data_IF_821638778946
#
_entry.id   IF_821638778946
#
_cell.length_a   1.000
_cell.length_b   1.000
_cell.length_c   1.000
_cell.angle_alpha   90.00
_cell.angle_beta   90.00
_cell.angle_gamma   90.00
#
_symmetry.space_group_name_H-M   'P 1'
#
loop_
_entity.id
_entity.type
_entity.pdbx_description
1 polymer ?
#
# COMPACT_ATOMS: atom_id res chain seq x y z
N UNK A 1 -9.46 22.22 -15.21
CA UNK A 1 -9.14 23.09 -16.60
C UNK A 1 -9.50 24.57 -16.75
N UNK A 2 -9.44 25.45 -17.70
CA UNK A 2 -10.07 26.74 -17.68
C UNK A 2 -11.03 26.63 -17.73
N UNK A 3 -11.73 26.32 -18.59
CA UNK A 3 -12.96 26.54 -18.62
C UNK A 3 -14.04 26.27 -16.85
N UNK A 4 -13.35 25.24 -16.21
CA UNK A 4 -14.15 25.04 -14.87
C UNK A 4 -13.50 26.29 -14.03
N UNK A 5 -12.34 26.43 -14.00
CA UNK A 5 -11.70 28.06 -13.33
C UNK A 5 -12.98 29.62 -13.74
N UNK A 6 -13.38 29.29 -14.63
CA UNK A 6 -13.91 30.49 -15.62
C UNK A 6 -15.39 30.40 -15.02
N UNK A 7 -15.75 28.86 -14.67
CA UNK A 7 -17.37 28.82 -14.26
C UNK A 7 -16.92 29.11 -12.78
N UNK A 8 -16.02 28.57 -11.98
CA UNK A 8 -16.00 29.38 -10.81
C UNK A 8 -16.12 30.69 -10.26
N UNK A 9 -14.90 31.46 -11.23
CA UNK A 9 -15.01 32.69 -11.02
C UNK A 9 -16.20 33.29 -11.57
N UNK A 10 -17.18 32.89 -12.38
CA UNK A 10 -18.45 33.25 -12.32
C UNK A 10 -19.30 33.10 -11.21
N UNK A 11 -19.06 32.40 -10.69
CA UNK A 11 -19.94 31.80 -9.97
C UNK A 11 -19.48 32.37 -8.47
N UNK A 12 -18.39 33.19 -8.18
CA UNK A 12 -17.96 34.20 -7.12
C UNK A 12 -18.56 35.20 -7.59
N UNK A 13 -18.24 35.55 -8.96
CA UNK A 13 -18.79 36.80 -9.27
C UNK A 13 -20.48 37.30 -8.94
N UNK A 14 -21.47 35.82 -9.40
CA UNK A 14 -22.76 36.22 -9.20
C UNK A 14 -23.05 35.96 -7.37
N UNK A 15 -22.11 35.62 -6.54
CA UNK A 15 -22.61 35.66 -5.63
C UNK A 15 -22.62 36.95 -4.69
N UNK A 16 -20.85 37.08 -4.84
CA UNK A 16 -20.72 38.80 -4.66
C UNK A 16 -21.23 40.08 -5.15
N UNK A 17 -21.93 39.61 -6.40
CA UNK A 17 -23.02 40.72 -7.13
C UNK A 17 -24.36 41.14 -6.27
N UNK A 18 -24.78 39.70 -5.81
CA UNK A 18 -26.40 39.40 -4.99
C UNK A 18 -26.30 39.34 -4.06
N UNK A 19 -24.89 39.11 -3.06
CA UNK A 19 -25.36 38.46 -1.52
C UNK A 19 -24.29 39.40 -0.65
N UNK A 20 -23.47 39.92 -1.41
CA UNK A 20 -22.08 41.05 -0.97
C UNK A 20 -21.41 40.57 -0.46
N UNK A 21 -21.18 38.79 -0.39
CA UNK A 21 -20.47 38.25 0.07
C UNK A 21 -19.68 36.89 -1.04
N UNK A 22 -18.75 36.04 -1.21
CA UNK A 22 -18.45 35.28 -1.64
C UNK A 22 -19.18 34.12 -0.77
N UNK A 23 -20.28 32.79 -1.32
CA UNK A 23 -20.80 31.97 -0.65
C UNK A 23 -19.91 30.52 -0.38
N UNK A 24 -19.09 29.91 0.44
CA UNK A 24 -18.78 28.84 0.35
C UNK A 24 -19.13 27.86 -0.55
N UNK A 25 -17.99 27.08 -1.58
CA UNK A 25 -18.87 26.31 -2.30
C UNK A 25 -17.47 25.32 -2.81
N UNK A 26 -17.38 24.02 -2.91
CA UNK A 26 -16.33 23.23 -3.31
C UNK A 26 -16.12 23.56 -5.09
N UNK A 27 -15.00 24.14 -5.20
CA UNK A 27 -14.16 24.18 -6.39
C UNK A 27 -14.15 23.20 -7.14
N UNK A 28 -13.96 23.45 -8.87
CA UNK A 28 -13.90 22.74 -9.79
C UNK A 28 -15.31 21.49 -9.74
N UNK A 29 -16.38 21.89 -9.19
CA UNK A 29 -17.76 21.24 -9.70
C UNK A 29 -17.95 21.23 -11.30
N UNK A 30 -17.75 22.22 -11.98
CA UNK A 30 -18.05 22.38 -13.39
C UNK A 30 -16.80 21.92 -14.26
N UNK A 31 -15.28 21.56 -13.25
CA UNK A 31 -14.57 21.41 -14.42
C UNK A 31 -14.61 20.41 -15.18
N UNK A 32 -14.82 20.70 -16.58
CA UNK A 32 -15.45 19.38 -17.67
C UNK A 32 -13.65 19.13 -18.11
N UNK A 33 -12.45 18.75 -17.41
CA UNK A 33 -11.39 17.78 -17.84
C UNK A 33 -11.54 16.96 -19.59
N UNK A 34 -11.24 16.90 -20.12
CA UNK A 34 -11.45 15.88 -21.02
C UNK A 34 -10.64 15.17 -20.75
N UNK A 35 -9.88 15.18 -19.49
CA UNK A 35 -8.49 14.17 -19.22
C UNK A 35 -9.12 13.13 -18.30
N UNK A 36 -9.52 11.62 -18.65
CA UNK A 36 -10.09 10.82 -17.76
C UNK A 36 -9.16 11.04 -16.11
N UNK A 37 -9.20 11.52 -15.52
CA UNK A 37 -9.06 11.10 -14.03
C UNK A 37 -9.30 10.14 -13.27
N UNK A 38 -8.27 8.88 -14.18
CA UNK A 38 -8.86 7.81 -13.25
C UNK A 38 -8.30 7.69 -11.93
N UNK A 39 -9.54 8.07 -11.20
CA UNK A 39 -9.63 8.31 -9.91
C UNK A 39 -8.92 6.94 -9.09
N UNK A 40 -8.31 7.32 -7.69
CA UNK A 40 -7.74 6.33 -7.34
C UNK A 40 -8.93 5.83 -6.56
N UNK A 41 -10.24 6.17 -6.94
CA UNK A 41 -11.75 6.05 -6.08
C UNK A 41 -11.87 4.11 -6.39
N UNK A 42 -11.35 3.85 -7.02
CA UNK A 42 -11.40 2.13 -7.08
C UNK A 42 -11.23 1.71 -6.42
N UNK A 43 -10.09 2.20 -5.63
CA UNK A 43 -9.69 1.46 -4.43
C UNK A 43 -9.92 2.21 -3.08
N UNK A 44 -11.01 3.30 -3.07
CA UNK A 44 -10.58 4.30 -1.92
C UNK A 44 -11.69 3.39 -0.59
N UNK A 45 -12.39 2.89 -1.35
CA UNK A 45 -13.43 1.99 0.01
C UNK A 45 -13.69 0.72 -0.67
N UNK A 46 -12.65 0.02 0.86
CA UNK A 46 -12.98 -1.73 0.74
C UNK A 46 -13.48 -1.81 2.00
N UNK A 47 -14.99 -2.67 1.47
CA UNK A 47 -15.48 -2.93 2.31
C UNK A 47 -15.20 -4.20 3.49
N UNK A 48 -14.21 -4.59 3.02
CA UNK A 48 -13.39 -5.72 4.41
C UNK A 48 -11.79 -4.85 5.27
N UNK A 49 -11.72 -3.29 4.93
CA UNK A 49 -11.24 -2.79 6.13
C UNK A 49 -11.98 -2.60 7.06
N UNK A 50 -13.41 -2.54 7.22
CA UNK A 50 -13.78 -2.18 8.36
C UNK A 50 -14.10 -3.94 9.58
N UNK A 51 -13.11 -5.28 8.47
CA UNK A 51 -13.09 -6.24 9.80
C UNK A 51 -11.84 -5.84 10.20
N UNK A 52 -10.89 -5.50 9.50
CA UNK A 52 -9.20 -5.22 10.53
C UNK A 52 -9.91 -3.94 11.32
N UNK A 53 -10.54 -3.14 11.28
CA UNK A 53 -10.81 -2.06 12.14
C UNK A 53 -11.93 -2.40 13.12
N UNK A 54 -12.72 -3.80 13.26
CA UNK A 54 -13.17 -4.27 14.46
C UNK A 54 -12.32 -5.03 15.11
N UNK A 55 -11.86 -5.94 13.73
CA UNK A 55 -10.28 -6.59 15.05
C UNK A 55 -9.65 -5.44 15.87
N UNK A 56 -8.89 -4.51 15.07
CA UNK A 56 -8.60 -3.37 16.06
C UNK A 56 -9.36 -3.01 17.49
N UNK A 57 -10.70 -2.94 17.05
CA UNK A 57 -11.79 -2.40 18.63
C UNK A 57 -11.63 -3.65 19.64
N UNK A 58 -11.65 -5.32 18.64
CA UNK A 58 -11.43 -6.24 19.65
C UNK A 58 -10.22 -5.98 20.56
N UNK A 59 -9.32 -6.04 20.18
CA UNK A 59 -7.97 -5.71 20.45
C UNK A 59 -7.91 -4.59 21.78
N UNK A 60 -8.61 -3.39 21.06
CA UNK A 60 -8.44 -2.72 21.82
C UNK A 60 -8.99 -2.74 23.17
N UNK A 61 -10.14 -3.40 23.46
CA UNK A 61 -11.35 -3.64 24.52
C UNK A 61 -10.77 -4.89 24.96
N UNK A 62 -10.36 -5.72 24.85
CA UNK A 62 -9.46 -7.04 25.56
C UNK A 62 -8.11 -6.97 25.57
N UNK A 63 -7.41 -6.24 25.36
CA UNK A 63 -5.74 -6.35 25.30
C UNK A 63 -5.27 -7.22 25.14
N UNK A 64 -6.17 -8.39 24.09
CA UNK A 64 -5.61 -9.81 24.00
C UNK A 64 -4.88 -9.43 22.24
N UNK A 65 -3.66 -10.32 22.07
CA UNK A 65 -3.16 -9.72 20.40
C UNK A 65 -4.35 -10.87 19.55
N UNK A 66 -4.82 -9.87 18.13
CA UNK A 66 -5.21 -10.69 17.13
C UNK A 66 -4.55 -11.15 16.35
N UNK A 67 -4.46 -12.08 15.44
CA UNK A 67 -3.79 -12.12 13.85
C UNK A 67 -5.22 -11.52 13.06
N UNK A 68 -4.51 -10.93 12.20
CA UNK A 68 -5.40 -10.66 10.64
C UNK A 68 -4.80 -11.22 9.61
N UNK A 69 -5.13 -12.17 8.49
CA UNK A 69 -4.62 -12.51 7.46
C UNK A 69 -5.24 -11.96 6.41
N UNK A 70 -4.49 -11.35 5.50
CA UNK A 70 -5.04 -11.13 4.33
C UNK A 70 -5.01 -11.54 3.09
N UNK A 71 -5.56 -12.89 2.22
CA UNK A 71 -5.01 -13.61 1.15
C UNK A 71 -5.83 -13.36 0.38
N UNK A 72 -5.01 -13.73 -1.13
CA UNK A 72 -5.70 -13.28 -2.28
C UNK A 72 -4.85 -13.39 -3.69
N UNK A 73 -5.49 -13.69 -4.70
CA UNK A 73 -4.77 -13.45 -6.00
C UNK A 73 -3.92 -11.96 -6.40
N UNK A 74 -3.11 -11.64 -7.18
CA UNK A 74 -2.41 -10.16 -7.29
C UNK A 74 -3.43 -9.54 -8.36
N UNK A 75 -3.63 -7.95 -7.35
CA UNK A 75 -4.52 -6.99 -8.09
C UNK A 75 -5.34 -7.22 -7.22
N UNK A 76 -6.20 -8.07 -6.56
CA UNK A 76 -7.25 -7.91 -6.07
C UNK A 76 -7.61 -6.84 -4.83
N UNK A 77 -6.79 -6.50 -4.62
CA UNK A 77 -6.80 -5.04 -3.50
C UNK A 77 -6.78 -5.66 -2.42
N UNK A 78 -6.11 -6.10 -1.99
CA UNK A 78 -4.91 -6.69 -0.61
C UNK A 78 -4.26 -5.19 0.15
N UNK A 79 -3.56 -4.38 -0.87
CA UNK A 79 -2.67 -2.64 -0.56
C UNK A 79 -3.67 -2.20 -0.37
N UNK A 80 -5.08 -2.31 -1.49
CA UNK A 80 -5.61 -1.44 -0.81
C UNK A 80 -6.46 -0.85 0.74
N UNK A 81 -7.09 -2.29 0.94
CA UNK A 81 -7.61 -2.80 2.12
C UNK A 81 -6.75 -2.29 3.36
N UNK A 82 -5.29 -2.13 2.98
CA UNK A 82 -4.31 -1.87 4.19
C UNK A 82 -4.35 -0.16 3.90
N UNK A 83 -4.42 0.31 3.19
CA UNK A 83 -3.96 1.51 3.06
C UNK A 83 -5.58 2.43 3.54
N UNK A 84 -7.16 1.80 2.98
CA UNK A 84 -7.50 2.22 4.04
C UNK A 84 -7.88 2.07 5.04
N UNK A 85 -7.20 0.55 5.84
CA UNK A 85 -7.44 0.53 7.25
C UNK A 85 -6.71 1.71 7.89
N UNK A 86 -4.98 2.17 6.88
CA UNK A 86 -4.37 2.60 7.60
C UNK A 86 -4.49 4.29 7.82
N UNK A 87 -5.43 4.94 6.89
CA UNK A 87 -6.19 6.01 6.99
C UNK A 87 -7.30 6.15 7.70
N UNK A 88 -7.84 4.91 7.86
CA UNK A 88 -8.80 4.73 9.77
C UNK A 88 -8.27 4.97 11.04
N UNK A 89 -7.47 4.07 10.96
CA UNK A 89 -6.62 4.12 12.17
C UNK A 89 -6.08 5.49 12.38
N UNK A 90 -4.74 6.33 11.18
CA UNK A 90 -4.58 7.05 11.88
C UNK A 90 -5.15 8.26 12.69
N UNK A 91 -6.58 8.32 12.48
CA UNK A 91 -7.37 9.05 13.06
C UNK A 91 -7.12 8.98 14.56
N UNK A 92 -7.07 7.50 15.21
CA UNK A 92 -7.06 6.96 16.30
C UNK A 92 -5.90 7.08 16.98
N UNK A 93 -6.21 7.08 18.31
CA UNK A 93 -5.07 6.45 19.07
C UNK A 93 -4.27 5.46 19.01
N UNK A 94 -3.41 5.10 18.29
CA UNK A 94 -2.71 4.09 17.87
C UNK A 94 -1.06 4.02 17.56
N UNK A 95 -0.34 3.20 17.55
CA UNK A 95 0.74 2.72 17.14
C UNK A 95 0.91 2.15 15.86
N UNK A 96 1.84 2.63 14.74
CA UNK A 96 1.11 1.79 13.66
C UNK A 96 2.64 1.28 13.05
N UNK A 97 3.22 0.19 13.06
CA UNK A 97 4.48 -0.49 12.44
C UNK A 97 3.62 -0.91 11.14
N UNK A 98 4.37 -0.18 9.92
CA UNK A 98 4.06 -0.91 8.86
C UNK A 98 5.51 -1.60 8.00
N UNK A 99 5.69 -2.17 7.71
CA UNK A 99 6.58 -3.17 6.65
C UNK A 99 6.15 -3.84 5.65
N UNK A 100 6.82 -3.69 4.64
CA UNK A 100 6.27 -3.71 3.02
C UNK A 100 7.62 -5.03 2.97
N UNK A 101 7.45 -6.32 2.44
CA UNK A 101 8.65 -6.92 2.03
C UNK A 101 8.94 -6.37 0.38
N UNK A 102 9.86 -6.63 -0.17
CA UNK A 102 10.21 -6.39 -1.56
C UNK A 102 10.84 -7.54 -2.19
N UNK A 103 10.29 -7.57 -3.28
CA UNK A 103 10.86 -9.29 -4.15
C UNK A 103 12.20 -9.06 -4.35
N UNK A 104 12.78 -7.94 -4.66
CA UNK A 104 13.85 -7.68 -5.66
C UNK A 104 15.38 -7.65 -4.84
N UNK A 105 14.53 -6.92 -3.52
CA UNK A 105 15.80 -6.70 -2.23
C UNK A 105 16.43 -7.88 -1.84
N UNK A 106 18.04 -8.09 -1.84
CA UNK A 106 18.71 -8.91 -1.00
C UNK A 106 17.95 -9.60 0.23
N UNK A 107 17.72 -10.41 0.49
CA UNK A 107 16.71 -10.85 1.46
C UNK A 107 18.08 -10.45 3.02
N UNK A 108 17.77 -9.61 3.26
CA UNK A 108 18.50 -9.08 4.85
C UNK A 108 17.32 -9.43 5.76
N UNK A 109 18.38 -10.97 6.39
CA UNK A 109 17.79 -11.17 7.39
C UNK A 109 16.63 -10.10 8.49
N UNK A 110 15.70 -10.46 8.86
CA UNK A 110 14.32 -9.89 9.85
C UNK A 110 14.04 -8.11 9.06
N UNK A 111 14.31 -7.86 7.17
CA UNK A 111 14.01 -6.78 6.69
C UNK A 111 12.74 -6.02 6.72
N UNK A 112 11.80 -7.01 6.94
CA UNK A 112 10.13 -6.64 6.93
C UNK A 112 9.85 -5.92 8.24
N UNK A 113 10.95 -6.92 9.52
CA UNK A 113 10.56 -5.79 10.72
C UNK A 113 11.09 -4.99 11.07
N UNK A 114 12.63 -4.66 10.35
CA UNK A 114 13.40 -3.64 10.49
C UNK A 114 12.32 -2.51 9.93
N UNK A 115 11.90 -3.02 8.69
CA UNK A 115 10.90 -1.71 7.84
C UNK A 115 10.05 -1.58 8.95
N UNK A 116 9.12 -2.15 9.51
CA UNK A 116 8.34 -1.85 10.51
C UNK A 116 8.46 -1.06 11.45
N UNK A 117 9.53 -1.49 12.04
CA UNK A 117 10.07 -0.57 13.58
C UNK A 117 10.37 0.54 12.73
N UNK A 118 11.32 0.83 11.81
CA UNK A 118 12.04 1.99 11.46
C UNK A 118 10.64 2.87 11.22
N UNK A 119 9.40 2.31 10.40
CA UNK A 119 8.26 3.48 10.14
C UNK A 119 8.33 4.06 11.55
N UNK A 120 7.83 2.97 12.75
CA UNK A 120 7.30 3.35 14.37
C UNK A 120 8.39 4.52 14.59
N UNK A 121 9.51 4.26 14.60
CA UNK A 121 10.70 4.56 15.45
C UNK A 121 10.79 6.17 14.94
N UNK A 122 10.45 6.29 13.31
CA UNK A 122 10.13 7.71 12.79
C UNK A 122 9.50 8.37 13.07
N UNK A 123 8.32 7.95 13.26
CA UNK A 123 6.95 8.62 14.09
C UNK A 123 7.58 9.09 15.18
N UNK A 124 7.99 8.34 16.40
CA UNK A 124 8.28 8.87 18.04
C UNK A 124 9.46 9.48 17.88
N UNK A 125 10.31 10.19 17.31
CA UNK A 125 11.16 10.81 16.47
C UNK A 125 10.42 12.21 16.72
N UNK A 126 9.18 12.21 15.59
CA UNK A 126 8.27 13.16 15.13
C UNK A 126 7.82 13.79 15.95
N UNK A 127 7.20 12.73 17.64
CA UNK A 127 6.80 13.56 18.89
C UNK A 127 7.18 15.02 19.52
N UNK A 128 6.19 15.43 20.20
CA UNK A 128 7.28 16.93 20.91
C UNK A 128 7.88 15.67 21.99
N UNK A 129 9.34 17.37 22.32
CA UNK A 129 10.30 16.43 23.05
C UNK A 129 10.09 15.68 24.31
N UNK A 130 9.06 16.40 25.21
CA UNK A 130 8.64 15.94 26.26
C UNK A 130 8.46 14.16 26.28
N UNK A 131 7.38 14.27 24.53
CA UNK A 131 6.87 13.03 24.47
C UNK A 131 8.36 11.85 24.25
N UNK A 132 9.52 12.28 23.26
CA UNK A 132 10.12 11.59 23.05
C UNK A 132 11.33 11.21 24.02
N UNK A 133 10.90 12.35 25.15
CA UNK A 133 12.02 11.88 26.30
C UNK A 133 11.60 10.89 27.13
N UNK A 134 9.84 10.89 27.09
CA UNK A 134 9.48 9.39 27.94
C UNK A 134 9.57 8.44 27.14
N UNK A 135 9.26 8.47 25.77
CA UNK A 135 10.16 6.87 25.23
C UNK A 135 11.30 6.68 25.38
N UNK A 136 12.28 7.56 25.34
CA UNK A 136 13.82 7.13 25.61
C UNK A 136 14.02 6.55 26.66
N UNK A 137 13.50 6.66 28.03
CA UNK A 137 13.56 6.42 29.17
C UNK A 137 12.96 4.96 29.23
N UNK A 138 11.21 4.33 28.32
CA UNK A 138 10.96 3.33 28.32
C UNK A 138 11.56 2.28 27.62
N UNK A 139 12.11 2.67 26.44
CA UNK A 139 12.90 1.91 25.31
C UNK A 139 14.39 1.78 25.77
N UNK A 140 14.91 2.21 26.34
CA UNK A 140 16.49 2.21 27.76
C UNK A 140 16.52 1.19 28.30
N UNK A 141 15.20 1.05 29.02
CA UNK A 141 14.77 0.01 30.45
C UNK A 141 14.74 -1.49 29.79
N UNK A 142 13.39 -0.99 28.83
CA UNK A 142 13.13 -2.20 27.78
C UNK A 142 14.25 -3.48 27.25
N UNK A 143 14.78 -2.63 26.86
CA UNK A 143 15.95 -3.21 25.75
C UNK A 143 17.54 -3.09 26.37
N UNK A 144 17.15 -3.29 27.56
CA UNK A 144 18.72 -3.20 28.38
C UNK A 144 19.22 -4.70 28.24
N UNK A 145 20.33 -4.93 27.69
CA UNK A 145 21.19 -5.83 27.49
C UNK A 145 20.64 -6.11 25.82
N UNK A 146 19.87 -5.42 25.31
CA UNK A 146 19.25 -5.82 23.81
C UNK A 146 20.14 -4.47 23.10
N UNK A 147 20.57 -3.53 23.34
CA UNK A 147 20.54 -2.18 22.88
C UNK A 147 21.18 -2.50 20.95
N UNK A 148 22.05 -3.43 21.35
CA UNK A 148 23.27 -3.79 19.99
C UNK A 148 22.42 -4.21 19.03
N UNK A 149 21.25 -5.25 19.35
CA UNK A 149 20.61 -6.04 18.42
C UNK A 149 19.56 -4.80 18.13
N UNK A 150 18.93 -4.12 18.76
CA UNK A 150 17.86 -3.30 18.23
C UNK A 150 18.29 -2.05 17.30
N UNK A 151 19.39 -0.84 17.38
CA UNK A 151 20.46 -1.00 16.41
C UNK A 151 20.59 -1.53 15.20
N UNK A 152 20.91 -2.97 15.55
CA UNK A 152 21.19 -3.80 14.07
C UNK A 152 19.87 -3.58 13.15
N UNK A 153 18.87 -3.55 14.24
CA UNK A 153 17.78 -3.84 12.84
C UNK A 153 17.37 -2.88 12.87
N UNK A 154 17.36 -1.57 13.60
CA UNK A 154 16.64 -0.46 12.89
C UNK A 154 17.90 0.43 13.88
N UNK A 155 18.29 1.57 12.63
CA UNK A 155 19.81 1.77 13.15
C UNK A 155 18.96 3.64 14.18
N UNK A 156 17.98 3.85 13.57
CA UNK A 156 17.55 5.04 14.03
C UNK A 156 17.01 4.57 15.59
N UNK A 157 16.86 3.99 16.23
CA UNK A 157 16.65 3.76 17.58
C UNK A 157 18.14 4.25 18.17
N UNK A 158 18.99 4.18 17.68
CA UNK A 158 20.24 4.64 18.76
C UNK A 158 19.90 6.38 18.70
N UNK A 159 18.98 6.97 18.47
CA UNK A 159 18.76 8.53 18.68
C UNK A 159 17.87 8.30 19.98
N UNK A 160 17.13 7.28 20.58
CA UNK A 160 16.14 6.85 21.59
C UNK A 160 16.98 6.36 22.16
N UNK A 161 17.92 5.78 22.70
CA UNK A 161 18.70 5.01 23.38
C UNK A 161 19.60 5.67 23.91
N UNK A 162 19.66 5.60 25.36
CA UNK A 162 20.22 6.47 25.79
C UNK A 162 21.72 6.04 26.14
N UNK A 163 22.07 4.28 26.24
CA UNK A 163 23.32 3.94 26.38
C UNK A 163 23.60 3.75 24.58
N UNK A 164 24.94 4.15 24.06
CA UNK A 164 25.58 3.75 23.15
C UNK A 164 26.29 2.27 22.86
N UNK A 165 25.42 1.67 21.91
CA UNK A 165 25.68 0.04 22.01
C UNK A 165 27.12 -0.13 21.75
N UNK A 166 27.86 -1.44 22.31
CA UNK A 166 29.27 -1.67 21.63
C UNK A 166 29.19 -2.80 21.41
N UNK A 167 29.80 -2.41 19.76
CA UNK A 167 29.25 -3.78 18.56
C UNK A 167 30.48 -5.12 18.77
N UNK A 168 29.60 -6.19 19.38
CA UNK A 168 30.54 -7.26 19.91
C UNK A 168 30.60 -8.04 18.23
N UNK A 169 31.43 -9.30 18.10
CA UNK A 169 31.40 -10.09 16.81
C UNK A 169 30.56 -11.20 16.65
N UNK A 170 29.99 -11.32 18.00
CA UNK A 170 29.19 -12.54 18.03
C UNK A 170 27.67 -13.08 17.94
N UNK A 171 27.41 -12.37 16.86
CA UNK A 171 25.81 -11.92 16.45
C UNK A 171 24.94 -12.97 15.39
N UNK A 172 25.69 -13.96 15.47
CA UNK A 172 25.35 -15.46 14.25
C UNK A 172 25.04 -16.94 14.83
N UNK A 173 25.20 -16.57 16.09
CA UNK A 173 24.38 -18.11 16.91
C UNK A 173 23.19 -18.64 16.68
N UNK A 174 23.12 -19.46 17.23
CA UNK A 174 21.87 -20.36 17.71
C UNK A 174 21.06 -19.71 18.75
N UNK A 175 21.80 -19.01 19.38
CA UNK A 175 21.59 -18.40 20.68
C UNK A 175 21.22 -16.87 20.30
N UNK A 176 21.60 -16.32 19.01
CA UNK A 176 21.51 -14.84 18.39
C UNK A 176 20.01 -14.89 18.17
N UNK A 177 19.58 -15.58 17.29
CA UNK A 177 17.99 -16.01 17.22
C UNK A 177 17.22 -16.21 18.12
N UNK A 178 17.39 -16.62 19.61
CA UNK A 178 16.44 -16.81 20.47
C UNK A 178 16.55 -15.41 21.11
N UNK A 179 17.89 -14.71 21.06
CA UNK A 179 17.94 -13.34 21.77
C UNK A 179 17.11 -12.46 20.71
N UNK A 180 17.32 -12.47 19.85
CA UNK A 180 16.50 -11.46 18.39
C UNK A 180 14.99 -11.75 19.14
N UNK A 181 14.62 -12.28 19.04
CA UNK A 181 12.97 -12.61 19.31
C UNK A 181 12.36 -12.22 20.02
N UNK A 182 13.28 -12.40 21.49
CA UNK A 182 13.14 -11.71 22.97
C UNK A 182 12.71 -10.19 22.82
N UNK A 183 14.26 -9.69 22.05
CA UNK A 183 14.63 -8.40 21.56
C UNK A 183 13.12 -7.89 20.74
N UNK A 184 12.44 -8.35 19.69
CA UNK A 184 11.45 -7.99 19.45
C UNK A 184 10.01 -8.20 19.72
N UNK A 185 10.12 -9.01 20.88
CA UNK A 185 8.61 -9.03 21.67
C UNK A 185 8.83 -8.41 22.81
N UNK A 186 10.17 -7.74 23.74
CA UNK A 186 10.59 -6.64 24.39
C UNK A 186 9.90 -5.28 23.68
N UNK A 187 10.19 -4.92 22.76
CA UNK A 187 10.21 -3.80 21.75
C UNK A 187 8.19 -4.00 21.49
N UNK A 188 7.63 -4.81 21.09
CA UNK A 188 6.64 -5.01 20.99
C UNK A 188 5.53 -4.48 22.55
N UNK A 189 6.21 -5.40 23.58
CA UNK A 189 5.49 -5.14 24.90
C UNK A 189 5.51 -3.37 25.04
N UNK A 190 6.71 -2.73 24.64
CA UNK A 190 6.93 -1.54 24.97
C UNK A 190 6.14 -0.41 24.47
N UNK A 191 5.54 -0.89 23.00
CA UNK A 191 4.48 -0.07 22.00
C UNK A 191 3.53 -0.30 22.37
N UNK A 192 3.12 -1.98 22.81
CA UNK A 192 1.90 -1.93 23.03
C UNK A 192 1.42 -2.06 24.44
N UNK A 193 0.51 -0.92 24.62
CA UNK A 193 -0.10 -0.72 25.85
C UNK A 193 -1.74 -0.27 26.08
N UNK A 194 -2.51 -0.12 26.62
CA UNK A 194 -3.94 -0.54 26.87
C UNK A 194 -4.24 0.67 26.56
N UNK A 195 -3.42 1.97 26.60
CA UNK A 195 -3.67 3.33 26.11
C UNK A 195 -3.60 3.50 24.86
N UNK A 196 -2.74 2.70 24.06
CA UNK A 196 -2.12 2.84 22.89
C UNK A 196 -1.71 1.62 22.09
N UNK A 197 -2.79 0.62 21.79
CA UNK A 197 -2.39 -0.92 20.84
C UNK A 197 -1.23 -0.12 19.88
N UNK A 198 -0.45 -1.74 19.50
CA UNK A 198 0.39 -1.51 18.46
C UNK A 198 -0.07 -2.34 17.28
N UNK A 199 -0.71 -1.68 15.90
CA UNK A 199 -0.44 -2.27 15.04
C UNK A 199 0.58 -2.68 14.24
N UNK A 200 0.69 -3.85 13.92
CA UNK A 200 1.96 -4.57 13.07
C UNK A 200 1.62 -4.81 12.05
N UNK A 201 1.45 -3.68 10.87
CA UNK A 201 0.83 -4.58 8.92
C UNK A 201 2.31 -5.05 8.40
N UNK A 202 2.23 -5.86 8.04
CA UNK A 202 3.44 -6.49 6.95
C UNK A 202 2.37 -6.94 5.48
N UNK A 203 2.95 -6.44 4.63
CA UNK A 203 2.48 -6.54 3.08
C UNK A 203 3.34 -7.52 2.65
N UNK A 204 3.22 -7.95 1.31
CA UNK A 204 3.46 -8.70 0.53
C UNK A 204 4.10 -10.00 1.42
N UNK A 205 3.52 -10.74 1.98
CA UNK A 205 4.33 -11.38 3.05
C UNK A 205 4.96 -12.82 2.50
N UNK A 206 4.44 -13.11 1.01
CA UNK A 206 4.88 -13.97 0.10
C UNK A 206 6.31 -14.13 -0.10
N UNK A 207 7.00 -13.05 0.51
CA UNK A 207 8.51 -12.91 0.18
C UNK A 207 9.38 -12.67 1.45
N UNK A 208 8.96 -12.83 2.60
CA UNK A 208 9.63 -12.90 3.50
C UNK A 208 10.69 -13.83 3.64
N UNK A 209 11.52 -13.52 4.73
CA UNK A 209 12.38 -14.29 4.73
C UNK A 209 12.60 -15.14 6.51
N UNK A 210 12.70 -16.59 6.36
CA UNK A 210 13.00 -17.16 7.23
C UNK A 210 12.64 -17.19 8.66
N UNK A 211 13.75 -16.10 8.21
CA UNK A 211 13.94 -15.37 10.01
C UNK A 211 12.67 -14.33 10.98
N UNK A 212 12.49 -13.56 10.13
CA UNK A 212 11.46 -13.08 10.16
C UNK A 212 9.93 -13.36 10.30
N UNK A 213 9.76 -14.74 9.77
CA UNK A 213 8.26 -15.71 9.92
C UNK A 213 8.84 -16.24 10.90
N UNK A 214 9.85 -16.59 12.04
CA UNK A 214 10.17 -17.91 12.91
C UNK A 214 9.89 -16.59 13.93
N UNK A 215 10.59 -15.61 13.47
CA UNK A 215 10.48 -14.36 14.77
C UNK A 215 8.64 -13.99 14.79
N UNK A 216 7.64 -14.10 13.98
CA UNK A 216 6.85 -13.61 13.70
C UNK A 216 5.39 -14.77 14.28
N UNK A 217 6.10 -15.91 14.17
CA UNK A 217 5.74 -16.58 14.85
C UNK A 217 6.10 -17.60 16.05
N UNK A 218 7.12 -16.85 16.64
CA UNK A 218 7.32 -16.67 18.03
C UNK A 218 6.70 -15.81 18.75
N UNK A 219 6.37 -14.59 18.37
CA UNK A 219 5.80 -13.18 19.04
C UNK A 219 4.25 -13.85 19.11
N UNK A 220 3.71 -14.49 18.18
CA UNK A 220 2.19 -15.00 17.91
C UNK A 220 1.81 -15.91 19.27
N UNK A 221 2.87 -16.29 19.88
CA UNK A 221 2.83 -17.66 20.72
C UNK A 221 3.23 -16.62 22.13
N UNK A 222 4.07 -16.15 22.14
CA UNK A 222 5.00 -15.39 23.63
C UNK A 222 4.60 -14.25 23.82
N UNK A 223 3.29 -13.45 22.84
CA UNK A 223 2.90 -11.90 23.56
C UNK A 223 1.76 -12.19 24.70
N UNK A 224 1.21 -13.00 24.57
CA UNK A 224 0.10 -13.26 26.26
C UNK A 224 -0.71 -12.19 26.21
N UNK A 225 -1.10 -11.61 26.93
CA UNK A 225 -1.86 -10.27 26.95
C UNK A 225 -1.54 -8.95 26.66
N UNK A 226 -0.90 -8.66 25.67
CA UNK A 226 -0.47 -7.40 24.81
C UNK A 226 -1.68 -6.92 23.66
N UNK A 227 -1.83 -5.77 23.93
CA UNK A 227 -3.11 -5.40 22.73
C UNK A 227 -2.11 -4.70 21.81
N UNK A 228 -2.04 -5.93 20.60
CA UNK A 228 -0.97 -5.81 19.56
C UNK A 228 -2.07 -6.40 18.41
N UNK A 229 -2.46 -5.81 17.15
CA UNK A 229 -2.52 -6.90 16.44
C UNK A 229 -2.24 -6.69 15.54
N UNK A 230 -2.22 -7.64 14.70
CA UNK A 230 -1.31 -8.27 13.44
C UNK A 230 -1.51 -8.29 12.34
N UNK A 231 -1.43 -7.43 11.28
CA UNK A 231 -2.11 -7.71 9.96
C UNK A 231 -0.95 -8.66 8.78
N UNK A 232 -1.51 -9.57 8.07
CA UNK A 232 -0.42 -9.82 7.16
C UNK A 232 -0.99 -9.95 5.76
N UNK A 233 -0.52 -9.71 5.08
CA UNK A 233 -0.82 -9.98 3.65
C UNK A 233 -0.07 -10.66 2.63
N UNK A 234 -0.57 -11.64 2.08
CA UNK A 234 -0.17 -12.71 1.03
C UNK A 234 -0.63 -12.80 -0.03
N UNK A 235 -0.02 -13.47 -1.18
CA UNK A 235 -0.91 -14.14 -2.39
C UNK A 235 -1.60 -15.24 -1.78
N UNK A 236 -2.22 -16.15 -2.71
CA UNK A 236 -2.79 -17.19 -2.72
C UNK A 236 -1.74 -17.92 -2.16
N UNK A 237 -1.32 -19.07 -1.49
CA UNK A 237 -1.05 -19.89 -0.27
C UNK A 237 -0.62 -20.76 -1.81
N UNK A 238 -1.35 -21.28 -2.30
CA UNK A 238 -1.08 -22.19 -3.61
C UNK A 238 -0.33 -22.15 -4.90
N UNK A 239 -0.32 -20.77 -4.98
CA UNK A 239 0.30 -19.98 -6.06
C UNK A 239 2.23 -19.81 -5.64
N UNK A 240 2.71 -20.10 -4.04
CA UNK A 240 3.68 -19.99 -3.19
C UNK A 240 4.70 -21.06 -4.15
N UNK A 241 5.72 -20.61 -5.21
CA UNK A 241 6.89 -21.60 -5.50
C UNK A 241 7.72 -22.90 -4.30
N UNK A 242 7.93 -21.91 -2.78
CA UNK A 242 8.51 -22.87 -2.08
C UNK A 242 7.16 -23.42 -1.06
N UNK A 243 7.13 -24.77 -0.86
CA UNK A 243 6.35 -25.08 0.16
C UNK A 243 6.63 -25.27 1.11
N UNK A 244 7.83 -25.06 1.84
CA UNK A 244 7.90 -24.68 3.30
C UNK A 244 7.91 -23.05 3.54
N UNK A 245 7.66 -22.46 2.92
CA UNK A 245 7.08 -20.90 3.15
C UNK A 245 5.59 -20.68 3.09
N UNK A 246 5.23 -21.80 2.11
CA UNK A 246 3.52 -22.07 1.92
C UNK A 246 3.12 -22.36 3.62
N UNK A 247 3.57 -23.58 3.80
CA UNK A 247 3.38 -24.53 4.96
C UNK A 247 3.28 -23.63 6.66
N UNK A 248 4.55 -22.78 6.20
CA UNK A 248 4.56 -22.03 7.64
C UNK A 248 4.02 -20.93 7.39
N UNK A 249 3.68 -20.57 6.56
CA UNK A 249 2.81 -18.99 6.60
C UNK A 249 1.08 -19.79 7.00
N UNK A 250 0.92 -20.59 6.29
CA UNK A 250 -0.42 -21.44 7.16
C UNK A 250 -0.60 -21.87 8.23
N UNK A 251 0.30 -22.08 8.83
CA UNK A 251 0.42 -22.60 9.96
C UNK A 251 0.23 -21.24 11.60
N UNK A 252 0.75 -20.16 10.50
CA UNK A 252 0.34 -18.56 11.51
C UNK A 252 -0.41 -18.36 12.58
N UNK A 253 -1.91 -18.61 11.71
CA UNK A 253 -2.93 -18.46 12.73
C UNK A 253 -3.04 -19.57 14.05
N UNK A 254 -2.74 -20.53 13.77
CA UNK A 254 -2.19 -21.88 14.95
C UNK A 254 -1.53 -20.98 15.92
N UNK A 255 -0.57 -20.25 15.70
CA UNK A 255 -0.03 -19.33 16.86
C UNK A 255 -0.07 -18.25 17.46
N UNK A 256 -1.41 -17.95 17.11
CA UNK A 256 -2.29 -16.82 17.35
C UNK A 256 -3.31 -17.24 18.42
N UNK A 257 -3.65 -16.51 19.47
CA UNK A 257 -4.82 -16.79 20.62
C UNK A 257 -5.79 -16.92 19.52
N UNK A 258 -6.18 -15.70 18.43
CA UNK A 258 -7.30 -15.17 17.79
C UNK A 258 -6.88 -14.85 16.69
N UNK A 259 -7.50 -15.66 15.42
CA UNK A 259 -7.42 -15.44 14.23
C UNK A 259 -8.26 -15.23 13.26
N UNK A 260 -8.53 -14.34 12.57
CA UNK A 260 -9.44 -13.62 11.32
C UNK A 260 -8.59 -14.00 9.66
N UNK A 261 -9.19 -14.82 8.70
CA UNK A 261 -9.12 -14.41 7.49
C UNK A 261 -10.09 -13.04 6.71
N UNK A 262 -9.35 -12.73 6.13
CA UNK A 262 -10.10 -11.57 4.87
C UNK A 262 -9.45 -11.82 3.36
N UNK A 263 -10.52 -12.42 2.76
CA UNK A 263 -10.29 -12.35 1.31
C UNK A 263 -11.13 -11.65 0.83
N UNK A 264 -10.34 -10.51 0.15
CA UNK A 264 -11.01 -9.68 -0.70
C UNK A 264 -11.48 -10.00 -2.13
N UNK A 265 -12.65 -9.49 -2.36
CA UNK A 265 -13.63 -9.96 -2.67
C UNK A 265 -13.39 -9.34 -4.83
N UNK A 266 -13.72 -9.65 -6.15
CA UNK A 266 -13.43 -9.19 -6.94
C UNK A 266 -14.77 -8.45 -6.95
N UNK A 267 -14.51 -7.23 -7.88
CA UNK A 267 -15.53 -6.24 -7.88
C UNK A 267 -17.11 -6.86 -8.85
N UNK A 268 -18.43 -6.71 -8.13
CA UNK A 268 -19.00 -6.59 -9.12
C UNK A 268 -19.83 -5.37 -10.38
N UNK A 269 -20.30 -6.25 -10.97
CA UNK A 269 -20.78 -5.33 -12.15
C UNK A 269 -21.33 -4.17 -11.65
N UNK A 270 -22.12 -4.31 -10.42
CA UNK A 270 -22.93 -2.98 -10.09
C UNK A 270 -21.26 -2.12 -9.99
N UNK A 271 -20.42 -2.54 -9.08
CA UNK A 271 -19.16 -1.86 -8.57
C UNK A 271 -18.83 -1.24 -9.62
N UNK A 272 -18.45 -1.96 -10.59
CA UNK A 272 -17.58 -1.41 -11.58
C UNK A 272 -18.27 -0.83 -12.61
N UNK A 273 -19.82 -0.49 -12.46
CA UNK A 273 -21.11 0.78 -12.90
C UNK A 273 -20.86 1.95 -12.16
N UNK A 274 -20.79 1.88 -10.93
CA UNK A 274 -20.46 2.62 -9.93
C UNK A 274 -19.08 3.56 -10.05
N UNK A 275 -18.29 2.61 -10.28
CA UNK A 275 -16.95 3.45 -10.72
C UNK A 275 -17.19 3.86 -11.68
N UNK A 276 -16.99 3.78 -13.03
CA UNK A 276 -17.66 4.32 -14.59
C UNK A 276 -18.13 5.43 -14.21
N UNK A 277 -19.73 5.41 -13.55
CA UNK A 277 -20.47 6.74 -13.26
C UNK A 277 -19.71 7.68 -12.53
N UNK A 278 -18.36 7.47 -11.60
CA UNK A 278 -18.30 8.31 -10.72
C UNK A 278 -17.03 8.67 -12.25
N UNK A 279 -16.18 8.22 -12.86
CA UNK A 279 -15.23 8.59 -14.13
C UNK A 279 -15.73 9.29 -15.02
N UNK A 280 -16.78 9.01 -15.17
CA UNK A 280 -17.99 9.54 -16.56
C UNK A 280 -18.80 11.10 -16.04
N UNK A 281 -18.73 11.24 -14.94
CA UNK A 281 -19.77 12.02 -14.16
C UNK A 281 -20.95 11.99 -14.57
N UNK A 282 -21.69 10.59 -14.85
CA UNK A 282 -22.94 10.23 -14.94
C UNK A 282 -23.55 9.53 -13.93
N UNK A 283 -25.06 8.60 -14.36
CA UNK A 283 -25.41 7.70 -13.53
C UNK A 283 -25.16 6.91 -13.95
N UNK A 284 -25.21 5.57 -12.69
CA UNK A 284 -24.36 3.98 -13.09
C UNK A 284 -25.52 3.36 -14.15
N UNK A 285 -26.64 3.44 -14.18
CA UNK A 285 -27.54 2.83 -14.73
C UNK A 285 -26.90 3.29 -16.53
N UNK A 286 -26.03 4.54 -16.74
CA UNK A 286 -26.03 4.57 -18.12
C UNK A 286 -24.49 3.58 -18.41
N UNK A 287 -23.81 3.29 -17.55
CA UNK A 287 -22.71 2.74 -17.62
C UNK A 287 -22.70 1.11 -17.24
N UNK A 288 -23.93 0.45 -17.32
CA UNK A 288 -23.87 -0.94 -16.85
C UNK A 288 -23.22 -2.04 -18.01
N UNK A 289 -23.43 -1.45 -19.47
CA UNK A 289 -23.12 -2.06 -20.28
C UNK A 289 -21.68 -1.99 -20.38
N UNK A 290 -21.06 -1.47 -20.79
CA UNK A 290 -19.85 -1.29 -20.36
C UNK A 290 -19.35 -1.92 -19.39
N UNK A 291 -19.79 -1.84 -17.83
CA UNK A 291 -18.83 -2.09 -16.90
C UNK A 291 -19.26 -4.14 -16.96
N UNK A 292 -20.64 -4.45 -17.40
CA UNK A 292 -20.45 -5.95 -17.73
C UNK A 292 -19.79 -6.50 -18.64
N UNK A 293 -19.31 -5.48 -19.46
CA UNK A 293 -18.24 -5.86 -20.55
C UNK A 293 -16.95 -5.93 -20.08
N UNK A 294 -16.84 -5.19 -19.41
CA UNK A 294 -15.21 -4.69 -18.76
C UNK A 294 -15.13 -5.87 -17.63
N UNK A 295 -16.09 -6.24 -16.80
CA UNK A 295 -16.66 -7.28 -15.57
C UNK A 295 -16.17 -8.58 -16.65
N UNK A 296 -16.43 -9.19 -17.53
CA UNK A 296 -16.51 -10.30 -18.42
C UNK A 296 -15.08 -10.47 -18.74
N UNK A 297 -14.55 -9.07 -19.05
CA UNK A 297 -12.89 -9.53 -19.67
C UNK A 297 -12.19 -9.71 -18.75
N UNK A 298 -12.52 -9.13 -17.04
CA UNK A 298 -11.35 -8.84 -16.36
C UNK A 298 -11.79 -10.04 -15.09
N UNK A 299 -13.31 -10.25 -14.97
CA UNK A 299 -12.89 -11.47 -13.58
C UNK A 299 -13.58 -10.14 -12.52
N UNK A 300 -13.13 -8.78 -12.69
CA UNK A 300 -13.82 -8.16 -12.10
C UNK A 300 -12.33 -8.03 -10.69
N UNK A 301 -11.33 -8.46 -11.44
CA UNK A 301 -10.37 -8.14 -10.88
C UNK A 301 -10.02 -6.64 -10.61
N UNK A 302 -9.76 -5.16 -9.47
CA UNK A 302 -9.63 -4.59 -9.98
C UNK A 302 -8.60 -3.71 -10.39
N UNK A 303 -7.25 -4.34 -10.51
CA UNK A 303 -6.10 -4.00 -10.98
C UNK A 303 -6.73 -4.35 -12.53
N UNK A 304 -7.03 -5.54 -12.60
CA UNK A 304 -7.40 -5.46 -13.89
C UNK A 304 -8.53 -4.96 -14.79
N UNK A 305 -9.66 -4.69 -14.13
CA UNK A 305 -10.66 -3.56 -14.41
C UNK A 305 -9.83 -2.22 -14.71
N UNK A 306 -9.19 -1.52 -13.85
CA UNK A 306 -8.53 -0.33 -14.11
C UNK A 306 -7.29 -0.40 -15.45
N UNK A 307 -6.54 -1.16 -15.63
CA UNK A 307 -5.49 -1.62 -16.55
C UNK A 307 -6.55 -1.56 -17.96
N UNK A 308 -7.30 -2.66 -18.05
CA UNK A 308 -8.35 -2.76 -19.11
C UNK A 308 -9.09 -1.70 -19.66
N UNK A 309 -9.47 -0.78 -19.05
CA UNK A 309 -10.19 0.72 -18.81
C UNK A 309 -9.40 1.63 -19.34
N UNK A 310 -8.42 1.65 -18.81
CA UNK A 310 -7.45 2.25 -19.34
C UNK A 310 -6.43 2.01 -21.09
N UNK A 311 -6.15 1.00 -21.24
CA UNK A 311 -6.21 0.21 -22.76
C UNK A 311 -7.38 1.03 -23.45
N UNK A 312 -8.34 0.43 -23.51
CA UNK A 312 -9.88 0.96 -24.46
C UNK A 312 -9.66 2.75 -24.14
N UNK A 313 -9.19 3.63 -23.31
CA UNK A 313 -9.49 4.68 -23.50
C UNK A 313 -7.83 5.01 -24.47
N UNK A 314 -6.83 4.67 -24.31
CA UNK A 314 -5.85 4.90 -25.00
C UNK A 314 -6.00 4.50 -26.22
N UNK A 315 -6.66 3.11 -26.71
CA UNK A 315 -6.79 2.96 -28.26
C UNK A 315 -8.07 4.06 -28.67
N UNK A 316 -8.62 4.60 -27.75
CA UNK A 316 -9.58 5.78 -28.84
C UNK A 316 -11.05 5.06 -28.90
N UNK A 317 -11.01 4.23 -28.09
CA UNK A 317 -12.43 3.38 -28.35
C UNK A 317 -13.58 3.95 -26.97
N UNK A 318 -12.85 4.96 -26.10
CA UNK A 318 -13.74 5.35 -25.04
C UNK A 318 -13.31 6.78 -25.00
N UNK A 319 -14.35 7.67 -26.15
CA UNK A 319 -14.00 9.31 -25.79
C UNK A 319 -14.97 10.21 -25.65
N UNK A 320 -14.89 11.10 -25.19
CA UNK A 320 -15.25 12.07 -24.49
C UNK A 320 -15.86 13.55 -25.87
N UNK A 321 -17.00 13.76 -26.14
CA UNK A 321 -17.78 14.22 -26.99
C UNK A 321 -17.86 15.77 -26.45
N UNK A 322 -17.04 16.57 -27.24
CA UNK A 322 -16.99 17.77 -26.51
C UNK A 322 -17.79 18.95 -26.48
N UNK A 323 -18.70 18.48 -27.82
CA UNK A 323 -20.14 18.69 -28.00
C UNK A 323 -21.08 18.95 -27.06
N UNK A 324 -21.64 17.48 -26.87
CA UNK A 324 -22.73 16.93 -26.09
C UNK A 324 -22.42 16.80 -24.83
N UNK A 325 -20.79 16.79 -24.48
CA UNK A 325 -20.27 16.55 -22.93
C UNK A 325 -20.69 15.48 -22.47
N UNK A 326 -20.46 14.35 -23.26
CA UNK A 326 -21.11 13.16 -22.97
C UNK A 326 -19.80 12.30 -22.99
N UNK A 327 -19.71 11.29 -23.01
CA UNK A 327 -18.61 9.86 -23.40
C UNK A 327 -19.28 9.02 -23.95
N UNK A 328 -18.64 9.12 -25.00
CA UNK A 328 -19.35 7.57 -26.20
C UNK A 328 -17.89 6.35 -26.24
N UNK A 329 -18.53 5.03 -25.90
CA UNK A 329 -17.61 3.93 -26.58
C UNK A 329 -18.71 2.77 -27.20
N UNK A 330 -17.99 2.54 -28.31
CA UNK A 330 -18.14 1.48 -28.81
C UNK A 330 -17.88 0.07 -28.30
N UNK A 331 -19.14 -0.71 -27.91
CA UNK A 331 -19.01 -1.78 -27.31
C UNK A 331 -18.43 -2.95 -28.02
N UNK A 332 -19.04 -2.65 -29.64
CA UNK A 332 -18.70 -4.02 -30.53
C UNK A 332 -16.74 -4.10 -30.88
N UNK A 333 -16.33 -3.01 -31.27
CA UNK A 333 -15.39 -2.88 -31.48
C UNK A 333 -14.42 -3.22 -30.02
N UNK A 334 -14.84 -2.93 -29.08
CA UNK A 334 -14.00 -2.89 -27.30
C UNK A 334 -13.93 -4.99 -27.54
N UNK A 335 -15.30 -4.89 -27.84
CA UNK A 335 -15.23 -7.16 -27.76
C UNK A 335 -14.89 -7.26 -28.90
N UNK A 336 -14.44 -7.08 -29.75
CA UNK A 336 -13.84 -7.20 -31.11
C UNK A 336 -12.48 -7.61 -30.59
N UNK A 337 -12.19 -6.75 -30.10
CA UNK A 337 -10.56 -6.78 -29.74
C UNK A 337 -10.03 -7.80 -28.79
N UNK A 338 -8.99 -8.79 -29.14
CA UNK A 338 -8.25 -9.54 -27.75
C UNK A 338 -7.49 -9.14 -27.07
N UNK A 339 -7.81 -8.62 -26.00
CA UNK A 339 -7.39 -7.99 -24.68
C UNK A 339 -6.87 -9.49 -24.26
N UNK A 340 -5.80 -9.63 -23.84
CA UNK A 340 -5.62 -10.66 -23.40
C UNK A 340 -5.54 -10.68 -21.68
N UNK A 341 -6.34 -12.02 -21.23
CA UNK A 341 -7.00 -11.86 -19.73
C UNK A 341 -5.58 -11.81 -19.20
N UNK A 342 -4.70 -11.09 -19.65
CA UNK A 342 -3.61 -11.39 -18.39
C UNK A 342 -2.93 -9.69 -18.20
N UNK A 343 -3.13 -9.22 -17.28
CA UNK A 343 -2.04 -8.05 -16.90
C UNK A 343 -0.71 -7.81 -17.39
N UNK A 344 -0.26 -8.63 -17.10
CA UNK A 344 1.20 -8.99 -17.18
C UNK A 344 1.74 -8.86 -19.16
N UNK A 345 0.83 -9.40 -19.53
CA UNK A 345 0.80 -9.43 -21.33
C UNK A 345 0.32 -7.61 -21.59
N UNK A 346 -0.29 -7.05 -20.96
CA UNK A 346 -1.10 -5.37 -21.26
C UNK A 346 -0.05 -4.79 -20.82
N UNK A 347 0.67 -4.92 -19.75
CA UNK A 347 1.79 -4.24 -19.62
C UNK A 347 3.09 -4.31 -20.16
N UNK A 348 3.46 -5.63 -20.51
CA UNK A 348 4.17 -5.92 -21.48
C UNK A 348 4.31 -5.23 -22.85
N UNK A 349 3.13 -5.82 -22.99
CA UNK A 349 2.40 -4.87 -24.94
C UNK A 349 2.77 -3.26 -24.82
N UNK A 350 2.48 -2.46 -23.80
CA UNK A 350 2.96 -1.01 -22.86
C UNK A 350 4.10 -1.11 -23.31
N UNK A 351 5.09 -1.50 -22.91
CA UNK A 351 6.20 -1.58 -22.43
C UNK A 351 6.96 -1.80 -24.27
N UNK A 352 6.37 -2.67 -25.18
CA UNK A 352 6.91 -2.88 -26.22
C UNK A 352 6.64 -1.30 -27.18
N UNK A 353 5.85 -0.87 -27.22
CA UNK A 353 4.99 0.55 -27.47
C UNK A 353 6.48 1.37 -27.04
N UNK A 354 6.82 1.54 -25.94
CA UNK A 354 7.86 2.49 -25.66
C UNK A 354 9.31 2.80 -26.13
N UNK A 355 9.87 3.89 -26.34
CA UNK A 355 11.24 3.86 -26.67
C UNK A 355 12.01 2.87 -26.07
N UNK A 356 12.73 2.33 -27.36
CA UNK A 356 14.11 1.67 -26.37
C UNK A 356 15.02 2.32 -25.17
N UNK A 357 15.25 3.76 -25.49
CA UNK A 357 15.72 4.44 -24.48
C UNK A 357 15.03 3.94 -23.05
N UNK A 358 13.75 4.76 -23.33
CA UNK A 358 12.78 4.28 -21.71
C UNK A 358 12.61 3.22 -21.29
N UNK A 359 12.64 2.03 -21.85
CA UNK A 359 12.59 0.45 -21.38
C UNK A 359 14.10 0.25 -20.72
N UNK A 360 15.06 0.69 -21.54
CA UNK A 360 16.28 0.15 -20.59
C UNK A 360 16.59 1.35 -19.63
N UNK A 361 15.89 2.26 -19.28
CA UNK A 361 16.07 2.82 -17.97
C UNK A 361 15.40 2.63 -16.75
N UNK A 362 14.10 2.10 -17.19
CA UNK A 362 12.83 1.20 -16.44
C UNK A 362 13.70 0.24 -16.12
N UNK A 363 14.32 -0.92 -16.68
CA UNK A 363 15.06 -2.36 -16.77
C UNK A 363 15.78 -1.94 -15.22
N UNK A 364 16.81 -0.65 -15.59
CA UNK A 364 17.70 -0.21 -14.94
C UNK A 364 17.38 0.23 -13.10
N UNK A 365 16.52 0.68 -13.14
CA UNK A 365 15.16 1.19 -12.07
C UNK A 365 14.65 -0.19 -11.37
N UNK A 366 14.14 -1.11 -12.29
CA UNK A 366 13.66 -2.41 -11.82
C UNK A 366 14.87 -2.90 -10.98
N UNK A 367 15.92 -3.16 -11.20
CA UNK A 367 17.34 -4.00 -10.35
C UNK A 367 17.76 -2.87 -9.43
N UNK A 368 17.23 -1.41 -9.48
CA UNK A 368 17.78 -0.83 -8.34
C UNK A 368 16.63 -0.77 -7.00
N UNK A 369 15.23 -1.46 -7.51
CA UNK A 369 14.80 -2.07 -6.35
C UNK A 369 13.00 -1.04 -6.59
N UNK A 370 12.05 -1.40 -6.11
CA UNK A 370 11.04 -0.63 -5.99
C UNK A 370 10.68 0.60 -6.12
N UNK A 371 11.64 1.40 -5.48
CA UNK A 371 12.30 2.77 -4.92
C UNK A 371 13.60 3.41 -5.20
N UNK A 372 13.74 4.41 -6.00
CA UNK A 372 15.31 4.33 -6.74
C UNK A 372 15.41 6.37 -6.27
N UNK A 373 16.18 6.24 -5.60
CA UNK A 373 16.78 8.06 -5.57
C UNK A 373 17.43 8.54 -7.11
N UNK A 374 16.70 9.73 -7.80
CA UNK A 374 17.61 10.10 -9.11
C UNK A 374 18.63 10.02 -9.14
N UNK A 375 19.60 10.06 -8.40
CA UNK A 375 20.70 10.51 -8.14
C UNK A 375 22.01 9.17 -8.41
N UNK A 376 20.78 8.41 -7.33
CA UNK A 376 21.43 6.94 -7.65
C UNK A 376 21.43 6.30 -8.79
N UNK A 377 20.07 6.48 -9.76
CA UNK A 377 20.26 6.40 -11.31
C UNK A 377 21.13 6.93 -12.02
N UNK A 378 21.33 8.23 -11.66
CA UNK A 378 22.02 9.35 -13.05
C UNK A 378 23.83 8.38 -12.42
N UNK A 379 23.95 8.18 -11.57
CA UNK A 379 25.52 7.31 -10.81
C UNK A 379 25.46 5.98 -11.70
N UNK A 380 24.23 5.47 -11.55
CA UNK A 380 24.80 3.85 -12.18
C UNK A 380 24.68 3.76 -13.96
N UNK A 381 23.44 5.12 -14.27
CA UNK A 381 23.24 5.06 -15.80
C UNK A 381 24.37 5.79 -16.70
N UNK A 382 24.98 6.94 -15.70
CA UNK A 382 26.00 7.79 -15.97
C UNK A 382 25.36 8.51 -16.94
N UNK A 383 24.60 9.71 -16.62
CA UNK A 383 23.43 10.55 -17.35
C UNK A 383 23.12 11.82 -16.60
N UNK A 384 22.94 12.48 -16.99
CA UNK A 384 22.15 13.72 -16.20
C UNK A 384 20.79 13.93 -15.48
N UNK A 385 20.18 14.30 -14.62
CA UNK A 385 18.77 14.07 -13.94
C UNK A 385 18.06 14.69 -14.72
N UNK A 386 18.36 15.65 -15.80
CA UNK A 386 17.37 15.84 -16.87
C UNK A 386 16.99 15.63 -17.59
N UNK A 387 18.27 14.50 -18.45
CA UNK A 387 17.74 13.73 -19.56
C UNK A 387 17.36 12.52 -19.35
N UNK A 388 17.54 11.47 -18.15
CA UNK A 388 16.91 10.76 -17.35
C UNK A 388 15.13 11.25 -17.38
N UNK A 389 15.04 11.66 -16.67
CA UNK A 389 13.70 12.68 -16.39
C UNK A 389 13.22 12.96 -18.17
N UNK A 390 13.77 13.40 -18.80
CA UNK A 390 13.35 13.51 -20.25
C UNK A 390 12.81 12.08 -21.21
N UNK A 391 13.77 11.13 -20.98
CA UNK A 391 13.62 9.88 -21.42
C UNK A 391 12.43 8.90 -20.72
N UNK A 392 12.37 9.45 -19.10
CA UNK A 392 11.22 8.39 -18.70
C UNK A 392 10.12 8.87 -18.35
N UNK A 393 10.18 10.32 -19.19
CA UNK A 393 8.59 11.13 -19.17
C UNK A 393 7.48 10.04 -20.22
N UNK A 394 7.83 9.07 -21.16
CA UNK A 394 7.00 8.22 -21.37
C UNK A 394 6.51 7.38 -20.70
N UNK A 395 7.27 6.64 -19.58
CA UNK A 395 6.53 5.92 -18.28
C UNK A 395 5.85 6.37 -17.73
N UNK A 396 6.36 7.82 -17.50
CA UNK A 396 5.41 8.85 -16.33
C UNK A 396 4.15 9.60 -16.54
N UNK A 397 4.35 9.32 -18.26
CA UNK A 397 2.31 9.59 -18.79
C UNK A 397 2.04 8.17 -19.02
N UNK A 398 2.56 7.16 -18.67
CA UNK A 398 1.69 5.95 -18.62
C UNK A 398 1.70 5.38 -18.04
N UNK A 399 1.89 6.33 -16.45
CA UNK A 399 1.32 5.63 -15.13
C UNK A 399 2.65 4.08 -14.96
N UNK A 400 3.49 4.43 -15.32
CA UNK A 400 4.17 2.96 -14.65
C UNK A 400 5.09 3.21 -14.16
N UNK A 401 5.47 4.49 -13.41
CA UNK A 401 6.38 4.98 -12.56
C UNK A 401 5.90 6.58 -12.29
#
# INVERSE_FOLDING_TARGET
TVDGLIADLRRCQATLTVEGEIVDFIPGQQDRSPAIHLADSLFSAHPQASDVIAAFERVSQSGAPELVTIGGPSGIGKSSVIATTLKSLQQRKVLLAVGKVDQYSPTLPYGVLSSAFRTLTLHLLGLPAGEVATWKIRLSRALEGFEELAVSLVPELNLLLENKPRFSADTFSIDARARFSHMVLALVKTFATQGAPLVLLLDDVQWIDAASLQTLDHLLRACGAIPLLVVVAHRDLSSLSDPTLQTALASLPEAAQHASEIVPQALSVKAVARWLATVFRTRSAATTDLATLIHEKTGGNPLFVHEFFRRIVDDGLVVHNKYQGKWHYDLQAIRARHYTENVVTLVLEQLKEMPVETRRLLGSIACLGCTGELEMLCRVVGRSAAEIRYALHPAATAQLI
#
